data_IF_495988445501
#
_entry.id   IF_495988445501
#
_cell.length_a   1.000
_cell.length_b   1.000
_cell.length_c   1.000
_cell.angle_alpha   90.00
_cell.angle_beta   90.00
_cell.angle_gamma   90.00
#
_symmetry.space_group_name_H-M   'P 1'
#
loop_
_entity.id
_entity.type
_entity.pdbx_description
1 polymer ?
#
# COMPACT_ATOMS: atom_id res chain seq x y z
N UNK A 1 45.09 1.84 1.60
CA UNK A 1 44.10 2.12 1.86
C UNK A 1 42.96 0.84 1.64
N UNK A 2 43.40 0.16 0.63
CA UNK A 2 42.75 -1.60 0.40
C UNK A 2 42.40 -2.26 2.11
N UNK A 3 43.42 -2.78 2.58
CA UNK A 3 43.64 -3.27 3.59
C UNK A 3 42.56 -3.19 4.89
N UNK A 4 42.24 -1.90 4.65
CA UNK A 4 40.92 -1.21 5.84
C UNK A 4 39.81 -1.50 5.78
N UNK A 5 39.58 -1.14 4.36
CA UNK A 5 37.99 -1.84 3.05
C UNK A 5 38.13 -3.13 3.16
N UNK A 6 38.70 -3.52 3.08
CA UNK A 6 38.81 -5.68 3.27
C UNK A 6 38.38 -5.96 5.04
N UNK A 7 39.02 -5.25 5.79
CA UNK A 7 38.91 -5.23 7.15
C UNK A 7 37.25 -4.96 6.94
N UNK A 8 37.09 -3.83 6.70
CA UNK A 8 35.27 -3.26 7.28
C UNK A 8 34.86 -4.09 6.67
N UNK A 9 35.24 -4.38 5.30
CA UNK A 9 33.90 -5.22 4.54
C UNK A 9 33.96 -7.15 4.98
N UNK A 10 34.91 -7.43 5.68
CA UNK A 10 35.14 -8.58 6.78
C UNK A 10 33.64 -8.81 7.73
N UNK A 11 33.92 -7.84 8.51
CA UNK A 11 33.39 -7.40 9.69
C UNK A 11 32.10 -7.06 9.69
N UNK A 12 31.62 -6.70 8.44
CA UNK A 12 29.88 -6.18 7.86
C UNK A 12 29.64 -7.68 7.41
N UNK A 13 30.23 -8.09 6.87
CA UNK A 13 29.67 -8.98 6.49
C UNK A 13 29.77 -10.88 7.37
N UNK A 14 30.44 -10.42 8.49
CA UNK A 14 30.54 -11.24 9.49
C UNK A 14 29.12 -11.16 10.58
N UNK A 15 29.43 -9.87 10.50
CA UNK A 15 28.02 -8.88 11.73
C UNK A 15 26.48 -9.57 10.57
N UNK A 16 26.40 -9.38 9.48
CA UNK A 16 25.60 -9.82 8.51
C UNK A 16 25.07 -11.29 8.92
N UNK A 17 26.58 -12.15 8.81
CA UNK A 17 26.25 -13.79 8.86
C UNK A 17 25.56 -13.99 10.21
N UNK A 18 26.17 -13.23 11.26
CA UNK A 18 25.76 -13.63 12.54
C UNK A 18 24.31 -13.16 12.83
N UNK A 19 24.11 -12.18 12.32
CA UNK A 19 22.69 -11.45 12.58
C UNK A 19 21.79 -12.44 11.80
N UNK A 20 21.97 -12.87 10.47
CA UNK A 20 21.36 -14.00 10.03
C UNK A 20 21.14 -15.15 10.38
N UNK A 21 22.06 -16.06 11.10
CA UNK A 21 22.23 -17.19 12.20
C UNK A 21 21.33 -17.33 13.08
N UNK A 22 21.56 -15.56 13.89
CA UNK A 22 20.19 -15.72 14.82
C UNK A 22 19.38 -15.75 14.44
N UNK A 23 19.01 -14.70 14.05
CA UNK A 23 17.51 -14.81 12.96
C UNK A 23 17.08 -16.41 12.57
N UNK A 24 17.72 -17.00 12.08
CA UNK A 24 17.83 -18.25 11.68
C UNK A 24 16.73 -19.43 12.87
N UNK A 25 17.82 -19.38 13.72
CA UNK A 25 17.85 -19.98 15.32
C UNK A 25 16.11 -19.72 15.54
N UNK A 26 16.30 -18.00 15.85
CA UNK A 26 15.14 -17.79 16.53
C UNK A 26 13.92 -17.57 15.89
N UNK A 27 13.46 -17.55 15.20
CA UNK A 27 11.87 -16.93 14.59
C UNK A 27 12.01 -18.52 13.73
N UNK A 28 13.04 -19.16 13.30
CA UNK A 28 12.01 -20.46 12.42
C UNK A 28 12.16 -21.85 13.00
N UNK A 29 11.54 -22.66 12.45
CA UNK A 29 11.33 -24.39 13.51
C UNK A 29 11.53 -24.42 12.45
N UNK A 30 13.33 -25.44 12.62
CA UNK A 30 13.80 -26.14 11.90
C UNK A 30 13.08 -27.26 11.77
N UNK A 31 12.86 -28.15 10.72
CA UNK A 31 12.12 -29.24 10.54
C UNK A 31 13.38 -29.85 9.61
N UNK A 32 13.35 -31.42 9.80
CA UNK A 32 14.28 -32.51 9.27
C UNK A 32 14.69 -31.71 7.88
N UNK A 33 13.27 -31.44 7.38
CA UNK A 33 13.71 -31.04 5.94
C UNK A 33 14.22 -29.62 5.55
N UNK A 34 14.10 -28.90 6.12
CA UNK A 34 14.80 -27.40 6.47
C UNK A 34 15.99 -27.40 6.98
N UNK A 35 16.51 -28.79 7.64
CA UNK A 35 18.01 -29.13 8.03
C UNK A 35 18.60 -29.60 6.74
N UNK A 36 17.93 -30.20 5.91
CA UNK A 36 18.52 -31.38 4.76
C UNK A 36 18.95 -30.04 3.88
N UNK A 37 17.91 -29.36 3.50
CA UNK A 37 18.38 -27.93 2.79
C UNK A 37 19.33 -27.06 3.01
N UNK A 38 19.45 -26.80 4.25
CA UNK A 38 20.29 -26.04 4.55
C UNK A 38 21.77 -27.00 4.78
N UNK A 39 22.22 -27.75 5.29
CA UNK A 39 23.31 -28.62 5.14
C UNK A 39 23.58 -28.76 3.56
N UNK A 40 22.50 -29.01 2.64
CA UNK A 40 23.22 -29.45 0.92
C UNK A 40 23.90 -27.84 0.65
N UNK A 41 23.01 -27.09 0.89
CA UNK A 41 23.35 -25.02 0.79
C UNK A 41 24.88 -25.37 1.22
N UNK A 42 25.42 -25.19 2.53
CA UNK A 42 26.12 -25.52 3.17
C UNK A 42 27.49 -26.65 2.47
N UNK A 43 27.16 -27.21 2.11
CA UNK A 43 28.13 -28.15 1.12
C UNK A 43 28.35 -27.59 -0.11
N UNK A 44 27.29 -27.23 -0.87
CA UNK A 44 27.83 -26.53 -2.03
C UNK A 44 28.65 -25.34 -1.77
N UNK A 45 27.84 -24.65 -0.90
CA UNK A 45 28.71 -23.21 -0.50
C UNK A 45 30.39 -23.69 -0.38
N UNK A 46 30.88 -24.49 0.40
CA UNK A 46 32.10 -24.92 0.56
C UNK A 46 33.03 -25.28 -0.46
N UNK A 47 32.08 -26.46 -1.08
CA UNK A 47 32.47 -26.80 -2.46
C UNK A 47 33.06 -26.17 -3.49
N UNK A 48 32.38 -24.58 -3.72
CA UNK A 48 32.44 -23.65 -4.40
C UNK A 48 33.52 -22.56 -3.98
N UNK A 49 33.67 -22.25 -3.01
CA UNK A 49 34.47 -21.68 -2.10
C UNK A 49 35.41 -22.25 -2.43
N UNK A 50 35.56 -23.34 -1.76
CA UNK A 50 36.85 -24.33 -2.40
C UNK A 50 37.75 -24.13 -3.73
N UNK A 51 37.02 -23.87 -4.67
CA UNK A 51 37.09 -23.95 -6.20
C UNK A 51 37.63 -22.32 -6.49
N UNK A 52 36.47 -21.36 -5.87
CA UNK A 52 37.36 -20.34 -5.60
C UNK A 52 38.80 -19.87 -5.13
N UNK A 53 39.06 -20.66 -3.80
CA UNK A 53 40.34 -20.64 -3.05
C UNK A 53 41.53 -21.02 -4.48
N UNK A 54 40.89 -22.22 -5.42
CA UNK A 54 41.88 -23.05 -5.74
C UNK A 54 42.38 -22.13 -7.31
N UNK A 55 41.52 -21.70 -7.29
CA UNK A 55 42.13 -20.76 -8.67
C UNK A 55 42.26 -19.42 -8.31
N UNK A 56 42.04 -18.69 -7.51
CA UNK A 56 42.43 -16.89 -6.98
C UNK A 56 44.17 -17.35 -6.48
N UNK A 57 44.45 -18.70 -5.37
CA UNK A 57 46.01 -18.70 -4.96
C UNK A 57 46.09 -19.98 -4.96
N UNK A 58 46.37 -20.94 -6.09
CA UNK A 58 46.87 -21.81 -6.50
C UNK A 58 48.13 -22.79 -5.47
N UNK A 59 48.96 -21.86 -5.64
CA UNK A 59 50.43 -21.95 -4.45
C UNK A 59 50.33 -21.81 -3.42
N UNK A 60 49.03 -21.14 -2.35
CA UNK A 60 49.48 -21.41 -1.15
C UNK A 60 49.41 -22.27 -0.58
N UNK A 61 49.86 -22.66 0.91
CA UNK A 61 49.65 -23.92 1.84
C UNK A 61 48.20 -23.93 2.04
N UNK A 62 48.46 -25.45 2.96
CA UNK A 62 47.28 -25.53 2.84
C UNK A 62 46.05 -25.01 4.32
N UNK A 63 46.96 -24.41 5.40
CA UNK A 63 46.66 -23.39 6.22
C UNK A 63 45.96 -22.44 5.88
N UNK A 64 46.72 -21.47 4.94
CA UNK A 64 45.60 -20.11 4.62
C UNK A 64 44.28 -20.21 3.77
N UNK A 65 44.55 -21.56 3.24
CA UNK A 65 43.54 -21.32 1.95
C UNK A 65 41.94 -22.26 2.44
N UNK A 66 42.20 -23.01 3.72
CA UNK A 66 41.24 -23.62 4.37
C UNK A 66 40.71 -22.29 5.34
N UNK A 67 41.24 -21.40 5.38
CA UNK A 67 40.50 -19.47 6.13
C UNK A 67 39.77 -19.03 5.53
N UNK A 68 40.74 -18.78 4.45
CA UNK A 68 40.12 -17.96 3.24
C UNK A 68 38.74 -18.94 2.41
N UNK A 69 38.84 -20.46 2.71
CA UNK A 69 37.76 -21.31 2.17
C UNK A 69 36.54 -21.11 2.78
N UNK A 70 36.55 -21.06 4.40
CA UNK A 70 36.03 -21.07 5.63
C UNK A 70 35.21 -19.61 5.38
N UNK A 71 35.91 -18.55 4.84
CA UNK A 71 34.89 -17.48 5.15
C UNK A 71 34.13 -16.77 4.00
N UNK A 72 35.14 -17.75 2.85
CA UNK A 72 34.28 -17.60 2.11
C UNK A 72 32.81 -18.38 1.67
N UNK A 73 33.01 -19.18 1.81
CA UNK A 73 31.90 -20.01 2.02
C UNK A 73 31.24 -19.90 2.72
N UNK A 74 30.95 -19.71 4.32
CA UNK A 74 30.43 -18.96 4.71
C UNK A 74 29.47 -17.45 4.44
N UNK A 75 30.35 -17.09 4.35
CA UNK A 75 29.66 -15.50 2.98
C UNK A 75 28.79 -15.87 1.94
N UNK A 76 29.09 -17.27 1.04
CA UNK A 76 27.99 -17.60 0.33
C UNK A 76 26.83 -18.46 0.84
N UNK A 77 27.33 -19.23 1.79
CA UNK A 77 25.93 -19.87 2.58
C UNK A 77 24.96 -18.61 3.18
N UNK A 78 25.71 -17.94 3.76
CA UNK A 78 24.84 -16.63 4.06
C UNK A 78 23.72 -16.54 3.32
N UNK A 79 24.59 -16.03 1.79
CA UNK A 79 23.42 -15.26 0.69
C UNK A 79 22.61 -16.53 0.34
N UNK A 80 22.71 -17.49 0.08
CA UNK A 80 22.23 -18.59 -0.27
C UNK A 80 21.28 -19.61 0.51
N UNK A 81 21.19 -19.06 1.64
CA UNK A 81 20.55 -19.89 2.95
C UNK A 81 19.31 -18.18 3.34
N UNK A 82 19.73 -17.44 2.70
CA UNK A 82 18.65 -16.35 2.85
C UNK A 82 18.03 -16.09 1.66
N UNK A 83 18.32 -16.24 0.33
CA UNK A 83 17.49 -16.36 -0.90
C UNK A 83 16.48 -17.83 -0.22
N UNK A 84 17.00 -18.46 0.04
CA UNK A 84 16.31 -20.13 0.00
C UNK A 84 15.12 -19.73 1.07
N UNK A 85 15.22 -19.74 2.21
CA UNK A 85 14.10 -18.97 3.39
C UNK A 85 13.51 -17.88 2.74
N UNK A 86 13.82 -16.87 2.10
CA UNK A 86 13.05 -15.91 1.74
C UNK A 86 12.22 -16.62 0.41
N UNK A 87 12.66 -17.25 -0.19
CA UNK A 87 11.68 -18.01 -1.35
C UNK A 87 10.99 -18.77 -0.69
N UNK A 88 11.10 -19.48 0.42
CA UNK A 88 10.19 -20.70 0.97
C UNK A 88 9.36 -19.82 1.78
N UNK A 89 9.48 -18.85 2.31
CA UNK A 89 8.95 -17.59 3.10
C UNK A 89 7.20 -17.40 1.64
N UNK A 90 8.22 -16.95 0.64
CA UNK A 90 6.99 -16.70 -0.70
C UNK A 90 6.05 -17.36 -1.12
N UNK A 91 6.55 -18.88 -1.03
CA UNK A 91 5.98 -19.56 -0.78
C UNK A 91 4.38 -20.26 -0.37
N UNK A 92 5.27 -20.42 1.05
CA UNK A 92 4.53 -20.22 2.48
C UNK A 92 3.01 -18.98 2.13
N UNK A 93 3.23 -17.86 1.83
CA UNK A 93 2.57 -16.58 2.05
C UNK A 93 1.89 -16.84 0.67
N UNK A 94 2.31 -17.52 -0.27
CA UNK A 94 1.11 -17.47 -1.59
C UNK A 94 0.30 -17.95 -1.50
N UNK A 95 -0.41 -18.81 -0.33
CA UNK A 95 -2.02 -18.71 -0.69
C UNK A 95 -2.20 -17.39 0.08
N UNK A 96 -1.89 -16.99 1.39
CA UNK A 96 -2.42 -15.87 1.51
C UNK A 96 -2.38 -14.27 0.45
N UNK A 97 -1.66 -14.72 -0.73
CA UNK A 97 -1.18 -13.77 -1.38
C UNK A 97 -2.45 -13.93 -2.87
N UNK A 98 -2.53 -14.95 -2.59
CA UNK A 98 -3.96 -15.35 -3.89
C UNK A 98 -4.92 -15.07 -3.19
N UNK A 99 -5.38 -15.47 -1.78
CA UNK A 99 -6.50 -14.99 -1.41
C UNK A 99 -6.69 -13.67 -1.66
N UNK A 100 -5.72 -12.39 -1.05
CA UNK A 100 -5.46 -11.55 -1.33
C UNK A 100 -6.02 -10.80 -2.70
N UNK A 101 -5.21 -11.36 -3.54
CA UNK A 101 -5.68 -11.01 -4.64
C UNK A 101 -6.91 -11.21 -5.30
N UNK A 102 -7.40 -12.31 -4.99
CA UNK A 102 -8.99 -12.71 -5.35
C UNK A 102 -9.73 -11.87 -4.68
N UNK A 103 -9.78 -11.34 -3.58
CA UNK A 103 -10.87 -10.32 -3.07
C UNK A 103 -10.22 -8.92 -3.62
N UNK A 104 -9.29 -8.48 -4.18
CA UNK A 104 -9.10 -7.42 -4.62
C UNK A 104 -9.40 -7.36 -5.80
N UNK A 105 -9.78 -8.00 -6.85
CA UNK A 105 -10.11 -8.55 -7.97
C UNK A 105 -12.10 -8.20 -8.03
N UNK A 106 -12.70 -9.09 -6.39
CA UNK A 106 -13.79 -9.29 -6.33
C UNK A 106 -14.38 -7.79 -6.13
N UNK A 107 -13.09 -6.99 -5.94
CA UNK A 107 -14.10 -5.83 -4.68
C UNK A 107 -13.96 -4.73 -6.10
N UNK A 108 -13.12 -4.83 -6.84
CA UNK A 108 -12.57 -3.78 -8.44
C UNK A 108 -14.06 -4.10 -8.81
N UNK A 109 -14.10 -5.36 -9.41
CA UNK A 109 -15.65 -5.90 -9.97
C UNK A 109 -16.56 -5.23 -9.84
N UNK A 110 -17.18 -5.77 -8.19
CA UNK A 110 -18.17 -4.59 -7.36
C UNK A 110 -17.95 -3.31 -7.54
N UNK A 111 -16.99 -2.37 -7.28
CA UNK A 111 -17.21 -1.16 -7.25
C UNK A 111 -17.23 -0.55 -8.99
N UNK A 112 -16.94 -1.42 -9.92
CA UNK A 112 -17.35 -1.36 -11.39
C UNK A 112 -18.86 -1.47 -11.29
N UNK A 113 -19.25 -2.47 -10.53
CA UNK A 113 -20.93 -2.41 -11.01
C UNK A 113 -21.76 -1.54 -10.64
N UNK A 114 -20.82 -1.20 -9.19
CA UNK A 114 -22.04 0.29 -8.30
C UNK A 114 -21.64 1.65 -9.20
N UNK A 115 -20.51 1.49 -9.95
CA UNK A 115 -20.44 2.80 -10.71
C UNK A 115 -21.70 2.40 -12.28
N UNK A 116 -21.48 1.68 -12.81
CA UNK A 116 -22.47 1.09 -13.72
C UNK A 116 -24.08 1.39 -13.20
N UNK A 117 -24.20 0.66 -12.36
CA UNK A 117 -25.69 1.46 -11.54
C UNK A 117 -25.96 2.84 -11.25
N UNK A 118 -24.82 3.14 -10.55
CA UNK A 118 -25.20 4.77 -10.39
C UNK A 118 -25.43 5.36 -11.78
N UNK A 119 -24.51 5.11 -12.79
CA UNK A 119 -24.44 5.89 -14.10
C UNK A 119 -26.03 5.40 -14.81
N UNK A 120 -26.34 3.85 -14.49
CA UNK A 120 -27.40 3.94 -14.94
C UNK A 120 -28.93 4.47 -14.21
N UNK A 121 -28.61 4.67 -12.86
CA UNK A 121 -30.10 5.16 -12.19
C UNK A 121 -29.95 6.83 -12.35
N UNK A 122 -28.72 7.88 -12.72
CA UNK A 122 -28.42 9.04 -13.52
C UNK A 122 -29.42 8.99 -14.42
N UNK A 123 -29.03 8.27 -15.60
CA UNK A 123 -29.86 8.65 -16.69
C UNK A 123 -31.57 7.37 -16.59
N UNK A 124 -31.65 6.42 -15.97
CA UNK A 124 -33.01 6.15 -15.64
C UNK A 124 -34.18 6.90 -15.10
N UNK A 125 -33.65 7.58 -14.30
CA UNK A 125 -34.63 8.46 -13.48
C UNK A 125 -34.86 9.71 -14.11
N UNK A 126 -35.87 9.31 -14.31
CA UNK A 126 -36.69 10.05 -15.78
C UNK A 126 -36.94 11.40 -15.05
N UNK A 127 -35.88 12.26 -14.93
CA UNK A 127 -35.86 13.57 -15.13
C UNK A 127 -36.04 14.47 -16.31
N UNK A 128 -37.19 14.66 -16.50
CA UNK A 128 -37.03 15.88 -17.74
C UNK A 128 -36.43 17.51 -17.19
N UNK A 129 -35.48 17.36 -17.20
CA UNK A 129 -34.80 18.38 -16.85
C UNK A 129 -34.24 19.28 -18.21
N UNK A 130 -34.88 19.72 -18.77
CA UNK A 130 -34.71 20.51 -19.68
C UNK A 130 -33.71 20.82 -19.40
N UNK A 131 -33.02 20.50 -21.54
CA UNK A 131 -31.71 20.05 -21.84
C UNK A 131 -30.59 21.45 -21.09
N UNK A 132 -30.91 22.50 -21.47
CA UNK A 132 -29.89 23.54 -20.30
C UNK A 132 -29.49 23.43 -19.07
N UNK A 133 -30.59 22.42 -18.27
CA UNK A 133 -29.70 22.50 -17.34
C UNK A 133 -28.87 21.42 -17.38
N UNK A 134 -29.38 20.41 -17.52
CA UNK A 134 -28.58 19.09 -17.97
C UNK A 134 -26.94 19.82 -18.24
N UNK A 135 -26.98 20.29 -19.45
CA UNK A 135 -25.45 20.87 -19.68
C UNK A 135 -25.13 21.67 -18.87
N UNK A 136 -25.59 22.16 -18.07
CA UNK A 136 -24.83 23.35 -16.80
C UNK A 136 -24.36 22.53 -15.54
N UNK A 137 -25.35 22.12 -15.05
CA UNK A 137 -25.01 20.66 -14.21
C UNK A 137 -24.17 19.53 -14.53
N UNK A 138 -24.24 19.19 -15.49
CA UNK A 138 -23.08 18.46 -16.44
C UNK A 138 -21.72 18.82 -16.60
N UNK A 139 -21.29 20.50 -17.04
CA UNK A 139 -20.41 21.39 -16.82
C UNK A 139 -19.76 21.52 -15.44
N UNK A 140 -20.87 21.83 -14.25
CA UNK A 140 -20.27 21.68 -12.95
C UNK A 140 -19.76 20.34 -12.58
N UNK A 141 -20.46 19.40 -13.06
CA UNK A 141 -19.87 18.27 -12.34
C UNK A 141 -18.54 17.85 -12.81
N UNK A 142 -18.34 18.24 -14.44
CA UNK A 142 -16.64 17.72 -14.89
C UNK A 142 -15.75 19.24 -14.52
N UNK A 143 -16.25 20.06 -14.29
CA UNK A 143 -15.51 21.48 -13.71
C UNK A 143 -14.90 20.93 -12.27
N UNK A 144 -16.22 20.35 -11.69
CA UNK A 144 -15.76 19.52 -10.18
C UNK A 144 -14.60 18.32 -10.24
N UNK A 145 -14.97 17.90 -10.92
CA UNK A 145 -14.26 16.60 -10.90
C UNK A 145 -12.68 17.01 -11.82
N UNK A 146 -12.77 17.85 -12.99
CA UNK A 146 -11.62 18.34 -13.02
C UNK A 146 -10.76 19.65 -12.60
N UNK A 147 -10.99 20.00 -11.60
CA UNK A 147 -10.84 20.92 -10.49
C UNK A 147 -10.54 19.94 -9.33
N UNK A 148 -10.72 18.86 -8.60
CA UNK A 148 -10.54 17.71 -8.13
C UNK A 148 -9.04 16.77 -8.16
N UNK A 149 -9.47 16.54 -9.80
CA UNK A 149 -7.66 16.20 -10.72
C UNK A 149 -6.40 17.36 -10.24
N UNK A 150 -6.75 18.21 -10.42
CA UNK A 150 -5.88 19.42 -10.52
C UNK A 150 -5.26 19.55 -9.49
N UNK A 151 -6.06 19.80 -8.44
CA UNK A 151 -5.25 19.71 -6.84
C UNK A 151 -4.96 18.78 -6.62
N UNK A 152 -5.39 17.56 -6.77
CA UNK A 152 -4.51 16.00 -6.79
C UNK A 152 -2.81 16.20 -7.42
N UNK A 153 -3.19 16.46 -8.69
CA UNK A 153 -2.18 16.40 -9.17
C UNK A 153 -1.15 17.80 -8.64
N UNK A 154 -1.53 18.64 -8.36
CA UNK A 154 -0.70 19.69 -7.55
C UNK A 154 -0.13 19.60 -5.80
N UNK A 155 -1.54 18.95 -5.25
CA UNK A 155 -1.03 18.17 -4.05
C UNK A 155 0.46 17.30 -4.52
N UNK A 156 0.09 16.34 -4.89
CA UNK A 156 1.13 15.16 -5.22
C UNK A 156 2.01 15.87 -5.53
N UNK A 157 2.87 17.05 -6.67
CA UNK A 157 3.99 17.31 -7.25
C UNK A 157 4.69 18.35 -6.35
N UNK A 158 3.82 18.70 -5.30
CA UNK A 158 4.13 19.41 -4.09
C UNK A 158 4.84 18.56 -3.27
N UNK A 159 4.26 17.66 -2.98
CA UNK A 159 5.01 16.89 -1.75
C UNK A 159 6.01 15.98 -2.00
N UNK A 160 6.59 15.68 -3.74
CA UNK A 160 7.48 15.15 -4.02
C UNK A 160 8.33 15.96 -4.77
N UNK A 161 8.40 17.48 -4.85
CA UNK A 161 9.41 18.34 -4.98
C UNK A 161 10.11 18.29 -3.62
N UNK A 162 11.29 18.34 -4.10
CA UNK A 162 12.94 18.58 -3.48
C UNK A 162 13.12 18.14 -2.46
N UNK A 163 14.22 18.24 -2.03
CA UNK A 163 14.98 17.76 -0.72
C UNK A 163 14.20 17.28 0.86
N UNK A 164 13.02 18.10 0.91
CA UNK A 164 12.01 18.03 1.72
C UNK A 164 10.49 17.33 1.66
N UNK A 165 10.84 16.33 0.18
CA UNK A 165 9.63 15.82 0.20
C UNK A 165 9.03 14.88 1.64
N UNK A 166 9.84 14.24 2.10
CA UNK A 166 9.28 13.50 3.63
C UNK A 166 8.77 14.25 4.52
N UNK A 167 9.24 15.12 5.04
CA UNK A 167 8.85 16.13 5.72
C UNK A 167 7.26 16.88 5.39
N UNK A 168 7.04 17.21 3.93
CA UNK A 168 5.73 17.60 3.63
C UNK A 168 5.03 16.28 3.73
N UNK A 169 5.21 14.94 2.83
CA UNK A 169 4.49 13.76 3.11
C UNK A 169 3.92 13.95 4.45
N UNK A 170 4.70 13.98 5.46
CA UNK A 170 4.33 13.78 7.15
C UNK A 170 3.24 14.80 7.33
N UNK A 171 3.45 16.16 6.75
CA UNK A 171 2.91 17.23 7.42
C UNK A 171 1.37 17.08 6.62
N UNK A 172 1.45 16.09 5.63
CA UNK A 172 0.00 16.19 4.93
C UNK A 172 -1.16 15.39 5.71
N UNK A 173 -0.11 14.45 6.13
CA UNK A 173 -1.13 13.13 6.57
C UNK A 173 -1.76 13.80 8.34
N UNK A 174 -1.10 14.57 8.39
CA UNK A 174 -1.12 15.59 9.90
C UNK A 174 -2.36 16.49 9.54
N UNK A 175 -2.58 16.93 8.67
CA UNK A 175 -3.19 18.06 7.61
C UNK A 175 -4.48 16.97 7.32
N UNK A 176 -4.57 16.01 7.08
CA UNK A 176 -5.86 15.27 6.74
C UNK A 176 -6.28 14.64 7.83
N UNK A 177 -5.67 14.21 8.82
CA UNK A 177 -6.29 13.78 10.23
C UNK A 177 -6.68 15.02 10.93
N UNK A 178 -6.34 16.61 11.02
CA UNK A 178 -7.11 17.22 11.18
C UNK A 178 -8.20 17.68 10.50
N UNK A 179 -8.47 17.56 9.86
CA UNK A 179 -9.30 18.08 8.49
C UNK A 179 -10.97 16.88 8.62
N UNK A 180 -10.10 15.68 8.99
CA UNK A 180 -10.93 14.32 8.94
C UNK A 180 -12.09 14.32 10.65
N UNK A 181 -11.40 15.57 11.35
CA UNK A 181 -11.73 15.85 12.49
C UNK A 181 -13.33 17.26 12.87
N UNK A 182 -12.48 18.01 11.46
CA UNK A 182 -13.56 19.26 11.45
C UNK A 182 -14.64 19.21 11.19
N UNK A 183 -14.95 19.97 11.44
CA UNK A 183 -17.01 20.11 10.88
C UNK A 183 -16.54 20.68 9.92
N UNK A 184 -18.05 20.67 8.37
CA UNK A 184 -17.92 21.52 7.61
C UNK A 184 -17.80 23.45 7.33
N UNK A 185 -18.42 23.46 8.48
CA UNK A 185 -18.62 25.31 9.02
C UNK A 185 -17.21 25.72 8.96
N UNK A 186 -16.17 24.84 9.65
CA UNK A 186 -15.12 24.92 10.18
C UNK A 186 -13.66 24.87 9.05
N UNK A 187 -14.02 23.68 8.28
CA UNK A 187 -13.68 24.18 6.89
C UNK A 187 -13.12 24.54 6.33
N UNK A 188 -14.33 25.30 6.01
CA UNK A 188 -15.31 26.67 4.96
C UNK A 188 -14.52 27.93 5.70
N UNK A 189 -14.75 28.10 6.93
CA UNK A 189 -14.01 29.31 7.52
C UNK A 189 -12.39 29.48 7.68
N UNK A 190 -12.01 27.95 7.92
CA UNK A 190 -9.96 27.63 7.37
C UNK A 190 -9.60 28.13 5.75
N UNK A 191 -11.07 27.83 4.72
CA UNK A 191 -10.22 28.50 3.75
C UNK A 191 -10.37 29.76 3.35
N UNK A 192 -11.32 30.22 4.19
CA UNK A 192 -11.86 32.09 3.79
C UNK A 192 -10.52 32.72 4.38
N UNK A 193 -9.60 32.03 5.92
CA UNK A 193 -8.83 32.30 6.86
C UNK A 193 -7.34 31.96 5.75
N UNK A 194 -7.14 30.94 4.92
CA UNK A 194 -6.27 30.14 4.24
C UNK A 194 -5.34 31.22 2.86
N UNK A 195 -7.21 31.53 2.22
CA UNK A 195 -6.99 32.78 1.39
C UNK A 195 -7.04 34.23 1.63
N UNK A 196 -7.03 34.62 2.61
CA UNK A 196 -6.56 35.85 3.19
C UNK A 196 -5.05 35.81 3.57
N UNK A 197 -5.17 35.13 4.06
CA UNK A 197 -3.35 34.75 4.74
C UNK A 197 -2.79 34.94 3.08
N UNK A 198 -2.77 33.88 2.10
CA UNK A 198 -2.04 33.80 0.60
C UNK A 198 -1.94 35.18 0.42
N UNK A 199 -2.80 36.16 0.25
CA UNK A 199 -3.05 37.57 -0.03
C UNK A 199 -2.10 38.38 0.80
N UNK A 200 -2.17 38.16 1.80
CA UNK A 200 -1.32 39.17 2.85
C UNK A 200 -0.01 38.73 3.49
N UNK A 201 0.47 37.29 2.75
CA UNK A 201 1.74 36.87 3.10
C UNK A 201 2.82 37.00 1.82
N UNK A 202 3.87 37.64 2.03
CA UNK A 202 4.95 37.91 1.35
C UNK A 202 5.75 36.64 1.08
N UNK A 203 6.17 35.51 2.01
CA UNK A 203 7.12 34.56 2.09
C UNK A 203 7.03 33.50 1.33
N UNK A 204 7.33 33.32 -0.03
CA UNK A 204 7.01 32.08 -1.29
C UNK A 204 6.68 30.77 -0.29
N UNK A 205 7.89 30.63 0.42
CA UNK A 205 7.58 29.24 1.40
C UNK A 205 6.14 29.10 2.07
N UNK A 206 5.86 30.11 2.68
CA UNK A 206 4.60 29.84 3.27
C UNK A 206 3.54 30.39 2.86
N UNK A 207 3.75 30.83 1.34
CA UNK A 207 2.42 30.62 0.64
C UNK A 207 2.03 29.55 0.15
N UNK A 208 3.44 28.69 -0.57
CA UNK A 208 3.15 27.40 -1.19
C UNK A 208 2.44 26.29 -0.19
N UNK A 209 2.87 26.74 1.33
CA UNK A 209 2.64 25.90 2.23
C UNK A 209 0.44 25.97 2.65
N UNK A 210 0.91 27.44 2.75
CA UNK A 210 -0.90 27.52 2.73
C UNK A 210 -2.08 26.97 1.23
N UNK A 211 -1.00 27.25 0.36
CA UNK A 211 -1.78 26.79 -1.17
C UNK A 211 -1.84 24.96 -0.65
N UNK A 212 -0.62 24.48 -0.57
CA UNK A 212 -0.94 22.96 -0.31
C UNK A 212 -2.31 22.58 0.52
N UNK A 213 -2.32 23.45 1.94
CA UNK A 213 -3.34 22.67 2.94
C UNK A 213 -4.85 23.50 2.10
N UNK A 214 -4.74 24.67 1.52
CA UNK A 214 -5.93 24.97 0.81
C UNK A 214 -6.68 23.91 0.10
N UNK A 215 -5.49 23.67 -1.15
CA UNK A 215 -5.81 22.60 -1.75
C UNK A 215 -6.85 21.16 -0.59
N UNK A 216 -6.01 20.55 0.10
CA UNK A 216 -6.60 19.94 0.54
C UNK A 216 -8.08 19.95 1.93
N UNK A 217 -7.81 21.11 2.21
CA UNK A 217 -9.41 21.55 2.62
C UNK A 217 -10.58 21.37 1.33
N UNK A 218 -10.16 22.01 0.19
CA UNK A 218 -11.19 22.07 -1.07
C UNK A 218 -11.47 20.55 -1.19
N UNK A 219 -10.49 19.56 -1.13
CA UNK A 219 -10.57 18.09 -2.11
C UNK A 219 -11.53 17.49 -0.66
N UNK A 220 -11.39 17.75 0.56
CA UNK A 220 -12.49 17.32 1.52
C UNK A 220 -13.63 17.54 1.60
N UNK A 221 -13.61 19.06 1.11
CA UNK A 221 -15.24 19.48 0.70
C UNK A 221 -16.15 18.64 -0.08
N UNK A 222 -15.06 18.56 -1.40
CA UNK A 222 -15.80 18.20 -2.47
C UNK A 222 -16.06 16.67 -2.27
N UNK A 223 -15.86 15.83 -1.35
CA UNK A 223 -15.71 14.62 -0.88
C UNK A 223 -17.27 14.55 -0.38
N UNK A 224 -16.56 15.04 0.73
CA UNK A 224 -18.41 15.49 1.69
C UNK A 224 -19.04 15.91 1.45
N UNK A 225 -19.60 16.71 0.44
CA UNK A 225 -20.27 17.30 -0.61
C UNK A 225 -21.11 16.30 -1.64
N UNK A 226 -19.99 15.66 -2.09
CA UNK A 226 -20.50 13.95 -3.05
C UNK A 226 -21.36 13.12 -1.99
N UNK A 227 -20.49 13.16 -0.91
CA UNK A 227 -21.42 12.01 0.04
C UNK A 227 -22.86 13.07 0.69
N UNK A 228 -23.04 14.20 0.65
CA UNK A 228 -24.09 14.94 1.52
C UNK A 228 -25.06 14.95 0.12
N UNK A 229 -25.09 14.58 -1.00
CA UNK A 229 -26.08 15.11 -2.17
C UNK A 229 -26.83 13.98 -2.48
N UNK A 230 -26.18 12.81 -1.70
CA UNK A 230 -26.34 11.34 -1.80
C UNK A 230 -27.84 11.27 -0.90
N UNK A 231 -27.43 11.97 0.32
CA UNK A 231 -28.56 11.62 1.85
C UNK A 231 -29.50 12.51 1.60
N UNK A 232 -29.08 13.77 0.93
CA UNK A 232 -30.62 15.05 0.64
C UNK A 232 -31.58 14.43 -0.24
N UNK A 233 -31.03 13.56 -1.19
CA UNK A 233 -32.18 13.13 -2.44
C UNK A 233 -32.88 11.92 -1.63
N UNK A 234 -31.95 11.01 -1.11
CA UNK A 234 -33.07 10.10 -0.25
C UNK A 234 -33.89 10.94 0.68
N UNK A 235 -34.14 11.87 1.12
CA UNK A 235 -34.81 12.36 2.03
C UNK A 235 -36.07 13.26 1.78
N UNK A 236 -35.83 13.57 0.48
CA UNK A 236 -36.78 14.63 0.17
C UNK A 236 -37.45 13.26 -1.05
N UNK A 237 -37.34 12.24 -1.34
CA UNK A 237 -38.55 11.41 -2.22
C UNK A 237 -39.31 10.29 -1.44
N UNK A 238 -39.33 10.81 0.19
CA UNK A 238 -40.38 9.94 0.54
C UNK A 238 -41.57 10.88 1.15
N UNK A 239 -41.86 12.19 0.17
CA UNK A 239 -43.20 12.68 0.29
C UNK A 239 -43.87 13.45 -1.34
N UNK A 240 -43.97 12.43 -2.16
CA UNK A 240 -45.27 12.20 -3.29
C UNK A 240 -45.34 11.36 -3.95
N UNK A 241 -46.75 11.04 -3.95
CA UNK A 241 -47.71 9.55 -4.30
C UNK A 241 -46.75 8.92 -5.47
N UNK A 242 -47.28 7.78 -5.24
CA UNK A 242 -47.90 7.13 -6.19
C UNK A 242 -47.60 7.31 -7.93
N UNK A 243 -46.62 6.17 -8.35
CA UNK A 243 -47.33 5.19 -9.29
C UNK A 243 -46.19 4.28 -9.78
N UNK A 244 -47.27 2.91 -10.11
CA UNK A 244 -46.77 1.84 -9.90
C UNK A 244 -45.56 1.62 -11.03
N UNK A 245 -45.04 0.27 -10.90
CA UNK A 245 -44.24 -0.42 -11.80
C UNK A 245 -42.77 -0.03 -11.96
N UNK A 246 -42.05 -1.95 -11.45
CA UNK A 246 -40.62 -1.97 -12.46
C UNK A 246 -39.19 -1.02 -11.31
N UNK A 247 -39.65 -0.43 -10.05
CA UNK A 247 -38.54 -0.17 -9.19
C UNK A 247 -37.82 -1.20 -8.64
N UNK A 248 -38.30 -1.97 -8.22
CA UNK A 248 -38.61 -2.93 -7.33
C UNK A 248 -37.26 -3.80 -7.40
N UNK A 249 -36.83 -4.04 -8.51
CA UNK A 249 -35.45 -4.85 -8.72
C UNK A 249 -34.25 -4.52 -8.42
N UNK A 250 -34.00 -3.16 -8.56
CA UNK A 250 -32.60 -2.67 -8.80
C UNK A 250 -32.29 -1.55 -7.58
N UNK A 251 -33.51 -1.17 -6.79
CA UNK A 251 -33.20 -0.40 -5.66
C UNK A 251 -32.47 -1.54 -4.77
N UNK A 252 -33.12 -2.86 -4.60
CA UNK A 252 -32.59 -3.80 -3.42
C UNK A 252 -31.22 -3.83 -3.51
N UNK A 253 -30.20 -4.10 -4.66
CA UNK A 253 -29.02 -4.44 -5.66
C UNK A 253 -28.65 -3.66 -4.53
N UNK A 254 -28.58 -2.43 -4.94
CA UNK A 254 -27.43 -1.29 -4.38
C UNK A 254 -26.70 -1.72 -2.44
N UNK A 255 -28.13 -1.64 -1.87
CA UNK A 255 -27.79 -2.05 -0.36
C UNK A 255 -27.19 -3.85 -0.06
N UNK A 256 -27.30 -4.60 -0.99
CA UNK A 256 -26.81 -5.95 -0.99
C UNK A 256 -25.22 -5.76 -1.62
N UNK A 257 -25.13 -5.11 -2.73
CA UNK A 257 -23.34 -5.05 -3.19
C UNK A 257 -22.59 -4.23 -2.31
N UNK A 258 -23.37 -3.11 -1.59
CA UNK A 258 -22.45 -2.38 -0.37
C UNK A 258 -22.09 -3.20 0.90
N UNK A 259 -23.07 -3.87 1.45
CA UNK A 259 -23.16 -5.29 1.95
C UNK A 259 -21.92 -5.94 2.18
N UNK A 260 -21.65 -6.45 0.42
CA UNK A 260 -21.01 -7.36 0.15
C UNK A 260 -19.51 -6.59 -0.17
N UNK A 261 -19.82 -5.42 -0.40
CA UNK A 261 -18.16 -4.67 -0.17
C UNK A 261 -17.55 -4.43 1.00
N UNK A 262 -18.34 -4.46 2.05
CA UNK A 262 -18.21 -4.24 3.98
C UNK A 262 -17.90 -5.97 3.89
N UNK A 263 -18.06 -6.96 3.68
CA UNK A 263 -17.56 -8.40 3.97
C UNK A 263 -16.76 -8.38 3.41
N UNK A 264 -16.39 -8.58 2.42
CA UNK A 264 -14.83 -8.32 1.70
C UNK A 264 -14.15 -7.33 2.39
N UNK A 265 -14.08 -6.47 2.28
CA UNK A 265 -13.06 -5.15 3.27
C UNK A 265 -12.87 -5.85 4.89
N UNK A 266 -13.50 -6.52 5.41
CA UNK A 266 -14.00 -7.32 6.34
C UNK A 266 -12.84 -8.43 6.30
N UNK A 267 -13.19 -9.69 5.26
CA UNK A 267 -12.09 -10.69 4.85
C UNK A 267 -10.82 -10.17 4.46
N UNK A 268 -10.77 -9.20 3.34
CA UNK A 268 -9.53 -8.53 3.35
C UNK A 268 -8.73 -8.38 4.57
N UNK A 269 -9.00 -7.66 5.51
CA UNK A 269 -8.75 -7.08 6.79
C UNK A 269 -8.14 -8.61 7.37
N UNK A 270 -9.59 -9.29 7.71
CA UNK A 270 -8.84 -10.81 8.75
C UNK A 270 -7.64 -11.65 7.46
N UNK A 271 -7.54 -11.61 6.09
CA UNK A 271 -6.31 -12.07 5.42
C UNK A 271 -5.48 -11.62 5.63
N UNK A 272 -5.41 -10.19 5.82
CA UNK A 272 -4.28 -9.37 5.84
C UNK A 272 -2.77 -9.44 7.66
N UNK A 273 -4.48 -9.21 8.63
CA UNK A 273 -3.95 -9.83 9.51
C UNK A 273 -3.71 -11.22 9.96
N UNK A 274 -4.33 -12.59 9.65
CA UNK A 274 -3.70 -13.52 9.45
C UNK A 274 -2.22 -14.03 8.42
N UNK A 275 -1.93 -12.82 7.44
CA UNK A 275 -0.50 -12.93 7.05
C UNK A 275 0.60 -12.49 8.15
N UNK A 276 -0.25 -11.48 8.92
CA UNK A 276 0.69 -10.52 9.56
C UNK A 276 1.00 -11.38 11.08
N UNK A 277 -0.14 -12.47 11.51
CA UNK A 277 -0.19 -13.01 12.69
C UNK A 277 1.30 -14.14 12.24
N UNK A 278 0.49 -14.84 11.09
CA UNK A 278 1.79 -15.79 10.69
C UNK A 278 3.25 -15.64 10.49
N UNK A 279 3.64 -13.93 9.66
CA UNK A 279 4.92 -13.38 9.79
C UNK A 279 5.65 -13.14 11.05
N UNK A 280 5.08 -12.65 11.94
CA UNK A 280 4.73 -12.50 13.46
C UNK A 280 5.35 -14.06 14.18
N UNK A 281 4.60 -15.00 14.15
CA UNK A 281 4.77 -16.08 14.52
C UNK A 281 6.53 -16.59 14.10
N UNK A 282 6.71 -18.01 14.77
CA UNK A 282 7.73 -18.95 14.43
C UNK A 282 7.24 -19.87 13.13
N UNK A 283 7.92 -19.05 12.18
CA UNK A 283 7.54 -19.57 10.71
C UNK A 283 8.35 -21.55 10.46
N UNK A 284 7.41 -22.52 10.33
CA UNK A 284 7.86 -24.07 10.54
C UNK A 284 7.81 -24.10 8.91
N UNK A 285 9.90 -23.84 8.52
CA UNK A 285 10.07 -24.51 7.09
C UNK A 285 9.66 -25.66 6.89
N UNK A 286 8.26 -26.22 6.59
CA UNK A 286 7.76 -27.80 5.62
C UNK A 286 7.59 -27.40 4.25
N UNK A 287 7.46 -28.26 3.56
CA UNK A 287 6.91 -28.37 2.26
C UNK A 287 5.64 -28.41 2.04
N UNK A 288 4.62 -29.50 3.56
CA UNK A 288 3.43 -29.60 3.63
C UNK A 288 2.86 -28.25 4.04
N UNK A 289 2.12 -27.60 3.45
CA UNK A 289 0.88 -26.99 3.81
C UNK A 289 0.41 -27.83 4.51
N UNK A 290 -0.36 -26.62 5.80
CA UNK A 290 -1.16 -27.14 7.04
C UNK A 290 -2.75 -27.51 6.01
N UNK A 291 -2.33 -29.12 5.94
CA UNK A 291 -4.16 -29.82 5.68
C UNK A 291 -5.15 -29.29 7.23
#
# INVERSE_FOLDING_TARGET
>A
MWIFWALVSFAVLGWLGYAWLVTLSTKYEHTVESRVVLAFIWILALAAAWRISAQVAPGWSVAPRVIVTSAVGFGLFTILSFAAVSLWCSLLTREFDERIAALEEEEAALQRRLDILRWESLRGGGVELSPAKVDMEEAEARKTVEEARDLREFLEKWQQSGGAARVRSLKVLEWKEEISRAANAEIVQEIEALEREIRGEEDEIKIDQAKAKLALLKLELLERAGASSTVSIEREKVGSGSQKGSARSETMVEPDVRRRLQEIHRELQAAETGKREFLRGRIRLTWRARS
#
